data_IF_951116478544
#
_entry.id   IF_951116478544
#
_cell.length_a   1.000
_cell.length_b   1.000
_cell.length_c   1.000
_cell.angle_alpha   90.00
_cell.angle_beta   90.00
_cell.angle_gamma   90.00
#
_symmetry.space_group_name_H-M   'P 1'
#
loop_
_entity.id
_entity.type
_entity.pdbx_description
1 polymer ?
#
# COMPACT_ATOMS: atom_id res chain seq x y z
N UNK A 1 3.53 -18.90 25.82
CA UNK A 1 2.20 -18.04 25.64
C UNK A 1 2.35 -16.92 24.39
N UNK A 2 1.85 -17.29 23.56
CA UNK A 2 1.61 -17.01 22.35
C UNK A 2 1.30 -17.91 21.05
N UNK A 3 -0.12 -18.11 21.18
CA UNK A 3 -0.74 -18.61 20.62
C UNK A 3 -1.24 -18.51 19.24
N UNK A 4 -0.75 -17.81 18.39
CA UNK A 4 -0.78 -17.57 17.07
C UNK A 4 0.35 -18.15 15.89
N UNK A 5 0.28 -19.14 15.65
CA UNK A 5 1.60 -19.43 14.74
C UNK A 5 1.36 -18.77 13.51
N UNK A 6 2.30 -17.69 12.60
CA UNK A 6 2.18 -17.10 12.04
C UNK A 6 1.89 -15.52 11.79
N UNK A 7 1.24 -15.05 13.45
CA UNK A 7 0.94 -13.52 13.17
C UNK A 7 1.46 -12.70 12.80
N UNK A 8 2.54 -12.40 13.03
CA UNK A 8 3.95 -11.37 13.13
C UNK A 8 3.95 -11.38 11.54
N UNK A 9 3.93 -12.53 10.38
CA UNK A 9 3.73 -12.13 8.90
C UNK A 9 2.56 -11.16 9.03
N UNK A 10 1.38 -11.63 9.26
CA UNK A 10 -0.08 -11.32 9.21
C UNK A 10 0.52 -9.81 9.49
N UNK A 11 0.49 -9.48 10.56
CA UNK A 11 0.47 -8.31 10.89
C UNK A 11 1.78 -7.75 10.15
N UNK A 12 3.04 -8.07 9.77
CA UNK A 12 3.51 -7.12 8.93
C UNK A 12 3.10 -6.74 7.30
N UNK A 13 2.11 -8.31 6.56
CA UNK A 13 1.56 -7.14 5.41
C UNK A 13 0.46 -6.63 5.95
N UNK A 14 -0.32 -6.93 7.08
CA UNK A 14 -1.70 -5.68 7.47
C UNK A 14 -1.18 -4.25 7.54
N UNK A 15 0.11 -4.18 7.87
CA UNK A 15 1.23 -2.86 8.79
C UNK A 15 1.27 -2.44 7.49
N UNK A 16 1.55 -3.04 6.71
CA UNK A 16 2.09 -2.04 5.21
C UNK A 16 1.03 -1.89 4.77
N UNK A 17 -0.24 -2.50 4.51
CA UNK A 17 -1.52 -2.07 3.77
C UNK A 17 -2.01 -0.90 4.26
N UNK A 18 -1.93 -0.81 5.64
CA UNK A 18 -2.46 0.08 6.67
C UNK A 18 -1.46 1.69 6.15
N UNK A 19 -0.01 1.70 5.85
CA UNK A 19 0.59 2.58 5.53
C UNK A 19 0.61 2.94 3.83
N UNK A 20 0.07 2.06 2.76
CA UNK A 20 -0.82 2.72 1.85
C UNK A 20 -1.95 3.26 2.50
N UNK A 21 -2.65 2.84 2.93
CA UNK A 21 -3.82 3.22 2.44
C UNK A 21 -4.30 4.80 3.47
N UNK A 22 -3.09 4.74 4.53
CA UNK A 22 -3.26 6.10 4.94
C UNK A 22 -2.50 7.26 4.10
N UNK A 23 -1.49 7.03 2.93
CA UNK A 23 -0.79 7.49 2.16
C UNK A 23 -2.04 8.13 1.46
N UNK A 24 -3.11 7.38 0.80
CA UNK A 24 -4.12 7.56 0.19
C UNK A 24 -4.80 8.53 0.53
N UNK A 25 -5.42 8.32 1.79
CA UNK A 25 -6.29 9.30 2.36
C UNK A 25 -5.23 10.59 3.11
N UNK A 26 -4.05 10.75 3.33
CA UNK A 26 -3.63 12.20 3.24
C UNK A 26 -3.22 12.94 2.02
N UNK A 27 -2.79 11.44 0.95
CA UNK A 27 -2.98 12.28 -0.94
C UNK A 27 -4.06 13.12 -1.04
N UNK A 28 -5.33 12.49 -0.98
CA UNK A 28 -6.86 12.64 -1.27
C UNK A 28 -6.89 14.27 -0.01
N UNK A 29 -6.36 13.75 0.93
CA UNK A 29 -7.16 15.34 1.85
C UNK A 29 -6.01 16.68 1.63
N UNK A 30 -4.76 16.53 1.44
CA UNK A 30 -3.65 17.71 1.27
C UNK A 30 -3.35 18.01 -0.11
N UNK A 31 -3.71 16.80 -0.79
CA UNK A 31 -3.22 17.48 -2.61
C UNK A 31 -4.07 18.52 -3.25
N UNK A 32 -4.16 19.58 -4.12
CA UNK A 32 -4.52 20.07 -4.69
C UNK A 32 -5.37 19.62 -6.12
N UNK A 33 -6.82 19.97 -5.90
CA UNK A 33 -7.95 19.71 -6.82
C UNK A 33 -7.16 20.34 -8.47
N UNK A 34 -6.66 21.41 -8.44
CA UNK A 34 -5.53 21.87 -9.81
C UNK A 34 -4.70 21.62 -9.97
N UNK A 35 -3.83 21.44 -11.17
CA UNK A 35 -2.35 21.90 -11.15
C UNK A 35 -1.58 22.59 -10.69
N UNK A 36 -0.52 22.83 -10.08
CA UNK A 36 0.07 23.19 -9.45
C UNK A 36 1.94 23.27 -9.56
N UNK A 37 2.14 23.85 -10.98
CA UNK A 37 3.18 24.33 -11.31
C UNK A 37 4.26 24.30 -10.72
N UNK A 38 4.00 25.39 -9.44
CA UNK A 38 5.18 25.73 -8.80
C UNK A 38 5.44 24.58 -8.11
N UNK A 39 4.74 23.85 -7.65
CA UNK A 39 5.56 22.39 -6.54
C UNK A 39 5.17 21.40 -6.87
N UNK A 40 5.32 21.34 -7.97
CA UNK A 40 5.39 19.62 -9.57
C UNK A 40 4.20 19.05 -9.21
N UNK A 41 3.00 19.60 -9.19
CA UNK A 41 1.84 18.71 -9.25
C UNK A 41 0.83 19.04 -10.69
N UNK A 42 1.80 18.24 -11.07
CA UNK A 42 1.30 18.29 -12.79
C UNK A 42 0.35 16.74 -13.24
N UNK A 43 0.44 16.16 -12.56
CA UNK A 43 0.15 14.46 -13.02
C UNK A 43 -1.11 14.23 -11.99
N UNK A 44 -2.00 14.19 -13.03
CA UNK A 44 -3.63 14.16 -12.69
C UNK A 44 -3.75 12.71 -12.24
N UNK A 45 -4.28 12.30 -10.91
CA UNK A 45 -4.73 11.28 -10.59
C UNK A 45 -6.38 11.15 -10.26
N UNK A 46 -7.46 10.06 -10.09
CA UNK A 46 -8.18 10.38 -9.45
C UNK A 46 -8.17 9.48 -8.61
N UNK A 47 -8.52 9.78 -6.97
CA UNK A 47 -8.75 8.73 -5.84
C UNK A 47 -9.95 8.65 -5.47
N UNK A 48 -10.98 7.23 -5.25
CA UNK A 48 -12.05 6.95 -4.82
C UNK A 48 -11.50 6.82 -3.74
N UNK A 49 -12.61 7.33 -2.67
CA UNK A 49 -12.97 6.49 -1.69
C UNK A 49 -14.24 6.95 -0.70
N UNK A 50 -14.65 5.47 -0.74
CA UNK A 50 -16.29 5.34 -0.77
C UNK A 50 -16.90 5.90 -1.66
N UNK A 51 -18.02 6.80 -1.52
CA UNK A 51 -18.76 7.52 -2.46
C UNK A 51 -18.06 8.62 -3.08
N UNK A 52 -16.79 9.48 -2.68
CA UNK A 52 -16.27 9.84 -3.16
C UNK A 52 -15.23 10.34 -3.89
N UNK A 53 -14.95 10.50 -5.31
CA UNK A 53 -14.19 10.57 -6.26
C UNK A 53 -13.81 12.06 -6.55
N UNK A 54 -12.38 12.27 -6.83
CA UNK A 54 -11.88 13.51 -6.60
C UNK A 54 -10.71 13.38 -8.12
N UNK A 55 -10.31 14.39 -8.54
CA UNK A 55 -8.92 14.46 -9.34
C UNK A 55 -8.46 15.33 -8.27
N UNK A 56 -7.04 14.53 -8.73
CA UNK A 56 -5.65 15.08 -7.31
C UNK A 56 -4.96 15.06 -8.45
N UNK A 57 -3.56 16.20 -8.14
CA UNK A 57 -2.77 16.36 -8.72
C UNK A 57 -1.33 16.39 -8.04
N UNK A 58 -0.44 15.45 -8.61
CA UNK A 58 0.56 14.46 -7.76
C UNK A 58 1.60 15.30 -8.23
N UNK A 59 2.84 15.36 -7.71
CA UNK A 59 4.19 15.21 -8.02
C UNK A 59 4.93 14.36 -8.25
N UNK A 60 5.90 14.23 -9.27
CA UNK A 60 6.91 12.69 -9.31
C UNK A 60 6.86 12.11 -7.68
N UNK A 61 7.71 12.71 -7.01
CA UNK A 61 7.47 12.69 -5.69
C UNK A 61 6.39 11.56 -5.18
N UNK A 62 5.14 12.16 -5.10
CA UNK A 62 4.08 11.67 -4.27
C UNK A 62 3.66 10.39 -5.32
N UNK A 63 3.74 10.51 -6.89
CA UNK A 63 4.14 9.01 -7.42
C UNK A 63 4.30 8.18 -6.74
N UNK A 64 5.77 8.28 -6.65
CA UNK A 64 7.00 7.65 -6.90
C UNK A 64 6.60 6.14 -5.37
N UNK A 65 6.60 7.65 -4.03
CA UNK A 65 5.94 6.71 -2.88
C UNK A 65 4.67 6.45 -3.12
N UNK A 66 3.60 6.65 -3.31
CA UNK A 66 2.58 6.09 -4.14
C UNK A 66 2.87 4.15 -4.49
N UNK A 67 3.63 4.61 -5.40
CA UNK A 67 4.35 3.28 -6.09
C UNK A 67 4.81 2.26 -5.22
N UNK A 68 6.03 2.74 -4.58
CA UNK A 68 6.85 2.27 -3.62
C UNK A 68 6.19 1.59 -2.59
N UNK A 69 4.96 2.38 -1.81
CA UNK A 69 4.55 1.73 -1.02
C UNK A 69 3.20 0.75 -1.93
N UNK A 70 2.77 0.41 -2.96
CA UNK A 70 1.76 -0.51 -3.47
C UNK A 70 3.11 -2.01 -3.56
N UNK A 71 4.40 -1.40 -4.14
CA UNK A 71 5.28 -2.69 -4.60
C UNK A 71 5.51 -3.37 -3.25
N UNK A 72 5.73 -2.63 -1.78
CA UNK A 72 6.03 -2.82 -0.84
C UNK A 72 4.73 -3.78 -0.46
N UNK A 73 3.31 -3.62 0.15
CA UNK A 73 2.81 -4.28 0.05
C UNK A 73 2.73 -5.70 -0.78
N UNK A 74 2.85 -5.36 -1.96
CA UNK A 74 2.72 -6.69 -2.80
C UNK A 74 3.93 -7.70 -2.24
N UNK A 75 5.05 -6.99 -1.77
CA UNK A 75 6.37 -8.06 -1.68
C UNK A 75 6.20 -8.96 -0.19
N UNK A 76 5.17 -7.48 0.53
CA UNK A 76 5.02 -8.51 2.23
C UNK A 76 4.05 -9.51 1.64
N UNK A 77 2.84 -9.36 0.55
CA UNK A 77 1.94 -10.47 0.97
C UNK A 77 2.54 -11.50 0.50
N UNK A 78 3.25 -11.59 -1.14
CA UNK A 78 4.25 -12.83 -1.44
C UNK A 78 4.86 -13.01 -0.48
N UNK A 79 5.92 -12.28 0.35
CA UNK A 79 6.21 -12.98 1.19
C UNK A 79 5.59 -14.04 2.15
N UNK A 80 4.68 -13.48 2.66
CA UNK A 80 3.65 -14.47 4.02
C UNK A 80 3.21 -15.64 3.00
N UNK A 81 2.67 -15.27 2.02
CA UNK A 81 2.45 -16.77 1.15
C UNK A 81 3.39 -17.71 0.67
N UNK A 82 4.70 -16.90 0.37
CA UNK A 82 6.17 -18.26 0.27
C UNK A 82 6.03 -18.76 1.64
N UNK A 83 6.23 -18.40 2.95
CA UNK A 83 6.38 -18.57 4.42
C UNK A 83 5.21 -19.38 4.88
N UNK A 84 4.23 -19.30 4.07
CA UNK A 84 2.99 -20.26 4.41
C UNK A 84 2.82 -21.74 3.94
N UNK A 85 3.78 -21.65 2.28
CA UNK A 85 3.31 -22.62 1.41
C UNK A 85 4.65 -23.43 1.55
N UNK A 86 6.16 -23.10 1.65
CA UNK A 86 6.98 -23.04 1.43
C UNK A 86 7.64 -24.24 3.02
N UNK A 87 6.49 -24.81 4.11
CA UNK A 87 6.68 -24.79 5.41
C UNK A 87 5.83 -26.23 5.27
N UNK A 88 5.28 -26.61 4.62
CA UNK A 88 4.73 -27.83 4.39
C UNK A 88 5.71 -29.23 3.33
N UNK A 89 6.39 -29.89 4.14
CA UNK A 89 6.90 -31.14 4.03
C UNK A 89 5.77 -32.01 3.82
N UNK A 90 5.49 -32.58 2.82
CA UNK A 90 4.82 -33.70 2.53
C UNK A 90 5.75 -34.69 2.74
N UNK A 91 6.03 -34.98 4.24
CA UNK A 91 6.39 -36.68 4.47
C UNK A 91 5.20 -37.41 4.96
N UNK A 92 4.99 -38.12 3.62
CA UNK A 92 4.53 -38.92 3.63
C UNK A 92 4.91 -40.62 3.33
N UNK A 93 5.52 -41.04 4.35
CA UNK A 93 5.69 -42.84 4.31
C UNK A 93 4.55 -43.13 4.70
#
# INVERSE_FOLDING_TARGET
MSTLPNADRVLTTVGGLALFALNEVRMFRSLPRAPDPGNGQTHAATIQIMDAAAPIYLSLVDLTVRWGLAALVVALSLWALAETFGKQPQTAN
#
